data_IF_783394441058
#
_entry.id   IF_783394441058
#
_cell.length_a   1.000
_cell.length_b   1.000
_cell.length_c   1.000
_cell.angle_alpha   90.00
_cell.angle_beta   90.00
_cell.angle_gamma   90.00
#
_symmetry.space_group_name_H-M   'P 1'
#
loop_
_entity.id
_entity.type
_entity.pdbx_description
1 polymer ?
#
# COMPACT_ATOMS: atom_id res chain seq x y z
N UNK A 1 4.35 -0.92 12.39
CA UNK A 1 4.49 0.53 12.19
C UNK A 1 4.24 1.42 12.57
N UNK A 2 3.30 1.58 13.27
CA UNK A 2 2.96 2.39 14.14
C UNK A 2 3.89 3.23 15.12
N UNK A 3 4.30 2.20 15.79
CA UNK A 3 5.42 2.41 17.24
C UNK A 3 6.17 3.14 16.46
N UNK A 4 6.77 3.28 15.37
CA UNK A 4 7.75 3.84 14.72
C UNK A 4 7.70 5.41 13.57
N UNK A 5 6.62 5.12 13.43
CA UNK A 5 6.38 6.07 11.88
C UNK A 5 4.93 6.73 11.76
N UNK A 6 4.13 7.62 11.43
CA UNK A 6 3.20 8.51 11.26
C UNK A 6 2.38 7.03 10.41
N UNK A 7 1.13 7.22 10.70
CA UNK A 7 0.45 6.14 9.65
C UNK A 7 -1.04 6.62 9.44
N UNK A 8 -1.11 7.20 8.16
CA UNK A 8 -2.29 7.49 7.28
C UNK A 8 -3.12 6.51 6.94
N UNK A 9 -4.28 6.11 7.17
CA UNK A 9 -4.86 4.54 7.42
C UNK A 9 -6.51 5.07 6.02
N UNK A 10 -6.29 4.59 4.84
CA UNK A 10 -7.62 4.70 3.98
C UNK A 10 -8.60 3.62 3.65
N UNK A 11 -9.40 3.22 4.29
CA UNK A 11 -10.43 2.78 3.92
C UNK A 11 -11.74 3.25 3.60
N UNK A 12 -13.04 2.27 3.25
CA UNK A 12 -14.10 2.60 2.36
C UNK A 12 -15.21 2.28 3.54
N UNK A 13 -14.72 1.23 4.05
CA UNK A 13 -15.69 0.47 5.45
C UNK A 13 -14.87 1.57 6.74
N UNK A 14 -16.18 2.43 7.25
CA UNK A 14 -16.49 3.43 8.04
C UNK A 14 -16.05 3.01 9.42
N UNK A 15 -17.02 1.65 9.63
CA UNK A 15 -16.89 0.77 11.03
C UNK A 15 -15.73 0.30 11.15
N UNK A 16 -14.55 -0.25 10.03
CA UNK A 16 -13.59 -0.46 10.10
C UNK A 16 -12.53 0.75 10.35
N UNK A 17 -12.34 1.49 10.06
CA UNK A 17 -12.18 2.74 10.04
C UNK A 17 -12.44 3.61 12.10
N UNK A 18 -13.30 3.47 12.06
CA UNK A 18 -13.88 3.61 13.93
C UNK A 18 -13.24 2.80 14.33
N UNK A 19 -13.15 1.22 14.39
CA UNK A 19 -12.21 0.58 15.19
C UNK A 19 -10.83 0.66 14.95
N UNK A 20 -10.34 1.02 13.84
CA UNK A 20 -8.95 1.65 14.08
C UNK A 20 -8.74 2.86 14.78
N UNK A 21 -9.35 3.74 14.87
CA UNK A 21 -8.94 4.92 15.64
C UNK A 21 -9.41 4.59 17.04
N UNK A 22 -10.12 3.69 17.44
CA UNK A 22 -10.22 3.45 18.91
C UNK A 22 -9.70 2.41 19.57
N UNK A 23 -8.61 1.65 18.79
CA UNK A 23 -8.12 0.70 19.29
C UNK A 23 -6.31 1.76 19.25
N UNK A 24 -6.20 2.61 18.23
CA UNK A 24 -5.20 3.44 18.14
C UNK A 24 -5.13 4.52 19.39
N UNK A 25 -5.93 5.06 19.91
CA UNK A 25 -6.04 5.75 21.10
C UNK A 25 -6.13 4.80 22.24
N UNK A 26 -6.40 3.52 22.57
CA UNK A 26 -6.10 3.38 23.61
C UNK A 26 -4.76 2.39 23.95
N UNK A 27 -3.73 2.20 22.54
CA UNK A 27 -2.46 1.27 22.08
C UNK A 27 -1.63 2.85 22.84
N UNK A 28 -0.64 2.29 23.53
CA UNK A 28 0.80 2.48 24.10
C UNK A 28 1.68 2.70 23.29
N UNK A 29 2.32 3.64 22.77
CA UNK A 29 3.46 3.64 22.52
C UNK A 29 3.36 3.87 21.19
N UNK A 30 2.06 4.30 20.45
CA UNK A 30 1.77 4.31 18.90
C UNK A 30 2.16 6.14 18.72
N UNK A 31 2.81 5.97 17.67
CA UNK A 31 2.68 7.40 16.86
C UNK A 31 0.99 7.42 16.17
N UNK A 32 1.02 8.72 15.69
CA UNK A 32 0.16 9.52 15.05
C UNK A 32 -0.50 8.29 13.76
N UNK A 33 -1.78 7.74 14.64
CA UNK A 33 -2.53 7.34 13.31
C UNK A 33 -3.84 8.16 12.79
N UNK A 34 -3.91 8.66 11.32
CA UNK A 34 -5.07 9.35 11.09
C UNK A 34 -5.89 8.34 9.96
N UNK A 35 -7.19 8.47 10.29
CA UNK A 35 -8.25 7.71 9.30
C UNK A 35 -9.12 8.34 8.38
N UNK A 36 -8.94 8.34 7.13
CA UNK A 36 -9.38 8.62 5.82
C UNK A 36 -10.76 7.84 5.21
N UNK A 37 -11.77 8.24 5.46
CA UNK A 37 -12.81 7.06 4.72
C UNK A 37 -13.18 7.96 3.30
N UNK A 38 -12.47 6.83 2.12
CA UNK A 38 -12.76 6.82 0.88
C UNK A 38 -12.71 5.40 0.15
N UNK A 39 -13.25 5.68 -1.17
CA UNK A 39 -13.70 4.61 -1.69
C UNK A 39 -12.77 4.57 -2.96
N UNK A 40 -11.28 3.71 -2.58
CA UNK A 40 -10.19 3.65 -3.49
C UNK A 40 -10.31 3.55 -4.92
N UNK A 41 -11.76 2.87 -5.15
CA UNK A 41 -11.81 1.86 -6.70
C UNK A 41 -12.58 3.20 -7.35
N UNK A 42 -13.42 3.85 -6.77
CA UNK A 42 -13.91 5.12 -7.04
C UNK A 42 -13.06 6.51 -7.09
N UNK A 43 -12.31 6.23 -6.20
CA UNK A 43 -11.37 7.44 -6.11
C UNK A 43 -10.42 7.42 -5.59
N UNK A 44 -9.34 6.40 -6.45
CA UNK A 44 -8.03 6.04 -5.74
C UNK A 44 -7.60 8.07 -5.63
N UNK A 45 -6.23 7.27 -4.54
CA UNK A 45 -5.28 8.36 -4.47
C UNK A 45 -4.61 8.71 -5.72
N UNK A 46 -4.88 10.36 -5.82
CA UNK A 46 -3.46 10.85 -7.05
C UNK A 46 -2.04 10.41 -7.05
N UNK A 47 -1.55 10.54 -7.88
CA UNK A 47 0.26 10.65 -7.65
C UNK A 47 0.67 11.87 -6.49
N UNK A 48 0.28 12.98 -6.69
CA UNK A 48 0.10 14.05 -6.14
C UNK A 48 -0.02 13.84 -4.41
N UNK A 49 -0.77 13.04 -4.31
CA UNK A 49 -1.15 12.96 -2.87
C UNK A 49 -0.26 11.60 -2.26
N UNK A 50 -0.14 10.81 -2.95
CA UNK A 50 0.78 10.11 -3.00
C UNK A 50 2.36 10.07 -2.31
N UNK A 51 2.52 11.01 -2.80
CA UNK A 51 3.55 11.71 -3.31
C UNK A 51 4.45 12.43 -1.82
N UNK A 52 3.42 12.36 -0.63
CA UNK A 52 3.30 12.71 0.50
C UNK A 52 3.91 11.80 1.54
N UNK A 53 4.27 10.91 1.42
CA UNK A 53 4.75 9.36 1.67
C UNK A 53 5.68 8.96 1.37
N UNK A 54 6.55 8.16 2.72
CA UNK A 54 7.70 7.78 2.52
C UNK A 54 7.44 6.41 1.86
N UNK A 55 6.52 5.99 2.24
CA UNK A 55 6.04 4.52 2.29
C UNK A 55 5.04 4.17 2.07
N UNK A 56 4.54 3.18 0.88
CA UNK A 56 2.80 2.66 0.92
C UNK A 56 3.29 1.33 1.58
N UNK A 57 1.79 0.96 1.37
CA UNK A 57 1.07 -0.52 1.93
C UNK A 57 -0.34 -0.70 1.44
N UNK A 58 0.03 -1.45 0.86
CA UNK A 58 -2.06 -1.58 0.11
C UNK A 58 -2.41 -3.24 0.21
N UNK A 59 -3.45 -3.63 0.86
CA UNK A 59 -4.09 -5.00 0.60
C UNK A 59 -5.79 -4.84 0.14
N UNK A 60 -5.70 -5.18 -1.10
CA UNK A 60 -6.88 -4.72 -1.83
C UNK A 60 -7.38 -5.95 -1.66
N UNK A 61 -8.90 -6.16 -2.73
CA UNK A 61 -10.03 -7.43 -2.43
C UNK A 61 -9.34 -8.24 -3.95
N UNK A 62 -9.72 -9.07 -4.03
CA UNK A 62 -9.73 -10.38 -4.75
C UNK A 62 -9.13 -9.39 -6.74
N UNK A 63 -9.65 -8.72 -6.91
CA UNK A 63 -9.63 -8.09 -8.26
C UNK A 63 -8.19 -7.02 -8.17
N UNK A 64 -7.49 -6.95 -7.13
CA UNK A 64 -6.46 -6.18 -7.91
C UNK A 64 -6.47 -4.67 -7.08
N UNK A 65 -5.81 -3.95 -6.93
CA UNK A 65 -5.75 -1.90 -7.00
C UNK A 65 -5.24 -1.50 -8.50
N UNK A 66 -6.11 -1.42 -9.48
CA UNK A 66 -5.17 -1.61 -11.13
C UNK A 66 -5.17 0.22 -11.10
N UNK A 67 -6.54 0.65 -10.58
CA UNK A 67 -6.35 2.16 -10.35
C UNK A 67 -5.24 2.84 -9.57
N UNK A 68 -5.23 2.29 -8.62
CA UNK A 68 -4.40 2.61 -7.32
C UNK A 68 -2.84 2.79 -7.90
N UNK A 69 -2.75 1.31 -8.13
CA UNK A 69 -1.36 0.93 -8.47
C UNK A 69 -0.92 1.97 -10.19
N UNK A 70 -1.53 2.60 -10.66
CA UNK A 70 -1.40 3.32 -11.97
C UNK A 70 -1.46 4.92 -11.55
N UNK A 71 -1.49 5.42 -10.31
CA UNK A 71 -1.57 6.83 -9.86
C UNK A 71 0.07 6.24 -9.34
N UNK A 72 0.41 5.23 -8.55
CA UNK A 72 1.24 5.08 -7.48
C UNK A 72 2.84 5.11 -8.64
N UNK A 73 3.23 4.00 -9.89
CA UNK A 73 3.60 4.28 -10.67
C UNK A 73 4.14 5.52 -10.78
N UNK A 74 3.11 6.37 -11.06
CA UNK A 74 3.80 7.61 -11.44
C UNK A 74 4.66 8.60 -10.44
N UNK A 75 4.61 7.97 -9.05
CA UNK A 75 5.33 8.87 -7.78
C UNK A 75 6.36 8.39 -8.07
N UNK A 76 7.68 9.05 -6.56
CA UNK A 76 8.83 8.46 -6.17
C UNK A 76 8.68 7.86 -4.77
N UNK A 77 7.54 7.48 -4.31
CA UNK A 77 7.62 6.84 -3.46
C UNK A 77 8.63 6.18 -3.20
N UNK A 78 9.33 5.62 -2.34
CA UNK A 78 10.84 4.81 -1.93
C UNK A 78 10.27 3.71 -1.74
N UNK A 79 9.42 2.97 -0.91
CA UNK A 79 8.98 1.39 -0.81
C UNK A 79 7.31 1.88 -0.80
N UNK A 80 6.99 0.40 -1.46
CA UNK A 80 5.85 0.07 -1.40
C UNK A 80 5.86 -1.86 -0.84
N UNK A 81 4.64 -1.77 -0.44
CA UNK A 81 4.69 -3.18 0.16
C UNK A 81 2.72 -3.61 -0.71
N UNK A 82 2.84 -4.71 -1.33
CA UNK A 82 1.52 -4.76 -1.65
C UNK A 82 1.34 -6.28 -0.78
N UNK A 83 0.19 -6.82 -0.68
CA UNK A 83 -0.36 -8.00 -0.59
C UNK A 83 -1.48 -8.32 -0.87
N UNK A 84 -1.95 -9.25 -1.33
CA UNK A 84 -2.99 -9.88 -2.25
C UNK A 84 -2.86 -11.06 -2.25
N UNK A 85 -4.48 -11.97 -1.92
CA UNK A 85 -4.80 -13.24 -2.15
C UNK A 85 -5.21 -13.53 -3.50
N UNK A 86 -4.58 -13.09 -4.23
CA UNK A 86 -4.70 -13.33 -5.78
C UNK A 86 -3.59 -13.29 -6.50
N UNK A 87 -2.81 -14.46 -6.89
CA UNK A 87 -1.44 -14.04 -7.52
C UNK A 87 -1.44 -13.68 -8.95
N UNK A 88 -3.22 -14.05 -9.67
CA UNK A 88 -2.93 -13.05 -10.91
C UNK A 88 -3.12 -11.60 -11.14
N UNK A 89 -4.05 -11.05 -10.43
CA UNK A 89 -3.96 -9.51 -10.45
C UNK A 89 -2.61 -9.25 -9.60
N UNK A 90 -2.21 -9.67 -8.38
CA UNK A 90 -1.32 -9.05 -7.96
C UNK A 90 -0.22 -9.05 -9.23
N UNK A 91 0.31 -10.63 -9.94
CA UNK A 91 1.34 -10.21 -11.00
C UNK A 91 0.93 -9.18 -12.19
N UNK A 92 -0.73 -8.31 -12.50
CA UNK A 92 -0.77 -7.14 -13.06
C UNK A 92 -0.65 -6.32 -12.18
N UNK A 93 -0.05 -6.10 -11.38
CA UNK A 93 -0.40 -4.46 -10.54
C UNK A 93 1.48 -4.45 -9.88
N UNK A 94 1.91 -5.84 -10.10
CA UNK A 94 3.26 -5.62 -10.25
C UNK A 94 3.94 -5.48 -11.50
N UNK A 95 3.52 -5.91 -12.18
CA UNK A 95 3.27 -5.51 -13.78
C UNK A 95 3.98 -3.71 -14.05
N UNK A 96 3.15 -3.43 -13.23
CA UNK A 96 2.18 -2.04 -13.57
C UNK A 96 3.95 -0.80 -12.73
N UNK A 97 3.96 -1.44 -11.94
CA UNK A 97 4.96 -0.64 -10.57
C UNK A 97 5.69 -0.92 -11.11
N UNK A 98 6.70 -1.94 -12.09
CA UNK A 98 8.01 -2.43 -12.32
C UNK A 98 7.82 -1.73 -13.83
N UNK A 99 6.97 -1.60 -14.40
CA UNK A 99 7.09 -0.19 -15.69
C UNK A 99 6.70 1.36 -14.92
N UNK A 100 6.57 0.86 -14.17
CA UNK A 100 6.88 2.27 -13.32
C UNK A 100 8.17 2.88 -12.88
N UNK A 101 9.22 1.93 -12.22
CA UNK A 101 10.24 1.95 -12.66
C UNK A 101 10.38 1.46 -11.07
N UNK A 102 9.96 0.94 -10.08
CA UNK A 102 10.12 0.06 -9.64
C UNK A 102 10.60 -1.09 -9.10
N UNK A 103 11.56 -1.66 -8.24
CA UNK A 103 12.27 -3.09 -8.48
C UNK A 103 11.92 -3.86 -7.43
N UNK A 104 10.79 -5.32 -7.46
CA UNK A 104 10.58 -6.62 -6.77
C UNK A 104 11.93 -6.58 -6.05
N UNK A 105 11.87 -6.98 -4.47
CA UNK A 105 12.80 -6.90 -3.90
C UNK A 105 12.76 -8.27 -2.87
N UNK A 106 11.75 -8.66 -2.68
CA UNK A 106 10.79 -10.08 -2.31
C UNK A 106 9.34 -9.77 -2.68
N UNK A 107 9.35 -11.70 -2.96
CA UNK A 107 8.03 -12.12 -2.77
C UNK A 107 7.88 -13.13 -1.63
N UNK A 108 6.90 -13.00 -0.99
CA UNK A 108 6.58 -13.95 0.26
C UNK A 108 4.97 -14.89 0.05
N UNK A 109 5.01 -15.65 -0.25
CA UNK A 109 3.55 -16.70 -0.22
C UNK A 109 3.78 -16.62 1.30
N UNK A 110 2.46 -16.98 2.01
CA UNK A 110 1.41 -17.19 3.11
C UNK A 110 0.63 -18.39 2.87
N UNK A 111 0.83 -19.30 3.55
CA UNK A 111 -0.15 -20.11 3.56
C UNK A 111 -1.21 -19.98 4.85
N UNK A 112 -1.75 -19.15 4.58
CA UNK A 112 -2.75 -18.22 5.68
C UNK A 112 -4.46 -19.49 5.57
N UNK A 113 -4.53 -20.20 5.08
CA UNK A 113 -5.67 -21.10 4.50
C UNK A 113 -5.35 -22.88 4.12
N UNK A 114 -5.07 -23.36 5.06
CA UNK A 114 -4.52 -24.95 5.21
C UNK A 114 -5.95 -25.37 4.57
N UNK A 115 -5.42 -26.07 3.67
CA UNK A 115 -6.35 -27.44 2.90
C UNK A 115 -6.99 -26.39 1.78
N UNK A 116 -6.89 -25.50 1.51
CA UNK A 116 -7.52 -24.88 0.33
C UNK A 116 -6.65 -23.99 -0.79
N UNK A 117 -6.80 -23.99 -1.78
CA UNK A 117 -6.12 -23.31 -3.07
C UNK A 117 -5.77 -21.56 -2.97
N UNK A 118 -6.09 -21.15 -1.43
CA UNK A 118 -5.78 -19.54 -1.55
C UNK A 118 -4.60 -19.49 -0.84
N UNK A 119 -3.73 -18.43 -1.53
CA UNK A 119 -2.84 -17.98 -0.53
C UNK A 119 -2.59 -16.72 -0.82
N UNK A 120 -2.26 -16.17 0.25
CA UNK A 120 -1.60 -14.94 0.71
C UNK A 120 -0.15 -14.59 0.25
N UNK A 121 0.17 -13.33 -0.14
CA UNK A 121 1.13 -13.41 -0.74
C UNK A 121 1.64 -11.84 -0.69
N UNK A 122 2.68 -11.36 0.40
CA UNK A 122 3.18 -10.18 0.59
C UNK A 122 4.21 -10.10 -0.33
N UNK A 123 4.77 -8.68 -1.43
CA UNK A 123 5.73 -8.62 -2.24
C UNK A 123 5.90 -6.70 -1.24
N UNK A 124 7.57 -7.20 -1.56
CA UNK A 124 8.08 -5.40 -1.23
C UNK A 124 8.85 -4.98 -2.27
N UNK A 125 8.78 -4.06 -2.65
CA UNK A 125 9.16 -2.99 -3.77
C UNK A 125 10.06 -1.89 -3.25
N UNK A 126 11.41 -1.26 -4.14
CA UNK A 126 11.97 -0.24 -3.90
C UNK A 126 11.92 0.62 -5.23
N UNK A 127 12.14 1.94 -5.04
CA UNK A 127 12.11 2.83 -6.22
C UNK A 127 13.44 3.63 -5.75
N UNK A 128 14.59 3.91 -6.59
CA UNK A 128 15.61 5.18 -6.02
C UNK A 128 14.71 6.72 -6.36
N UNK A 129 14.62 7.28 -5.10
CA UNK A 129 14.56 8.51 -5.40
C UNK A 129 15.64 9.28 -6.14
N UNK A 130 15.50 9.82 -7.66
CA UNK A 130 16.26 10.67 -8.41
C UNK A 130 16.55 11.38 -7.45
N UNK A 131 18.05 11.78 -7.23
CA UNK A 131 18.20 12.80 -6.54
C UNK A 131 17.24 14.44 -7.68
N UNK A 132 16.51 15.38 -6.78
CA UNK A 132 16.32 16.26 -7.71
C UNK A 132 17.63 17.77 -8.09
N UNK A 133 18.19 17.23 -9.13
CA UNK A 133 19.28 18.31 -9.42
C UNK A 133 18.09 19.84 -9.36
N UNK A 134 18.51 20.68 -8.48
CA UNK A 134 18.54 21.94 -8.31
C UNK A 134 20.16 22.49 -9.21
N UNK A 135 19.32 23.24 -10.19
CA UNK A 135 20.18 24.02 -11.25
C UNK A 135 19.71 25.28 -10.65
N UNK A 136 20.61 25.76 -10.38
CA UNK A 136 20.65 27.18 -9.71
C UNK A 136 20.61 28.42 -10.83
#
# INVERSE_FOLDING_TARGET
MAKKMNVHAIENDGKALTNLDQAARIANGLKTVICEKRDLFLRPLSAKELERFDSIVFDPPRFGAEEQVNELAKTTVARVVAVSCNPVTLARDLSILVAGGYTIEKVVPIDQFLWSPHIEIVTTLSKRKTKRSWKF
#
